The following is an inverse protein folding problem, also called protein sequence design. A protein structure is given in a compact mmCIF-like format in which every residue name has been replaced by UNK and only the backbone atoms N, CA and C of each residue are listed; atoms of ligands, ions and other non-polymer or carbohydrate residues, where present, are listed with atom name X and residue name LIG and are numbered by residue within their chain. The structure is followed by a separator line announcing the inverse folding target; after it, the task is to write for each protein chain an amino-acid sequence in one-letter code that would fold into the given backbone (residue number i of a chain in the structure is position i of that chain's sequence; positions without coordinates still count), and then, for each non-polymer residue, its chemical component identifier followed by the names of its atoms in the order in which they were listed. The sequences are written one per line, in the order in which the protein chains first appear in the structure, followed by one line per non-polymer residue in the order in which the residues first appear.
data_IF_023783935919
#
_entry.id   IF_023783935919
#
_cell.length_a   1.000
_cell.length_b   1.000
_cell.length_c   1.000
_cell.angle_alpha   90.00
_cell.angle_beta   90.00
_cell.angle_gamma   90.00
#
_symmetry.space_group_name_H-M   'P 1'
#
loop_
_entity.id
_entity.type
_entity.pdbx_description
1 polymer ?
#
# COMPACT_ATOMS: atom_id res chain seq x y z
N UNK A 1 -7.15 12.10 12.07
CA UNK A 1 -6.49 11.78 10.82
C UNK A 1 -6.60 12.96 9.67
N UNK A 2 -5.56 13.34 9.57
CA UNK A 2 -5.45 14.86 8.53
C UNK A 2 -6.31 14.67 7.08
N UNK A 3 -7.02 15.40 6.64
CA UNK A 3 -7.52 15.70 5.37
C UNK A 3 -6.35 15.07 3.85
N UNK A 4 -4.80 15.79 4.36
CA UNK A 4 -3.79 15.46 3.35
C UNK A 4 -3.21 13.96 3.30
N UNK A 5 -3.65 13.51 4.33
CA UNK A 5 -3.18 12.14 4.94
C UNK A 5 -3.97 10.75 3.72
N UNK A 6 -5.47 11.92 3.92
CA UNK A 6 -6.56 10.97 3.09
C UNK A 6 -6.40 11.33 1.73
N UNK A 7 -5.80 12.29 0.74
CA UNK A 7 -6.29 12.83 -0.41
C UNK A 7 -5.10 12.04 -0.88
N UNK A 8 -3.79 12.31 -0.18
CA UNK A 8 -2.45 11.62 -0.40
C UNK A 8 -2.87 10.27 -0.86
N UNK A 9 -3.25 9.49 -0.14
CA UNK A 9 -3.81 7.86 0.38
C UNK A 9 -4.39 7.41 -1.04
N UNK A 10 -5.34 8.36 -1.21
CA UNK A 10 -6.15 7.89 -2.50
C UNK A 10 -5.69 8.32 -3.41
N UNK A 11 -4.80 9.17 -3.69
CA UNK A 11 -4.01 9.44 -5.08
C UNK A 11 -2.63 8.61 -5.42
N UNK A 12 -2.16 8.08 -4.33
CA UNK A 12 -1.20 6.71 -4.55
C UNK A 12 -2.31 5.74 -4.92
N UNK A 13 -3.04 5.41 -4.22
CA UNK A 13 -3.93 4.21 -4.81
C UNK A 13 -4.18 3.82 -5.85
N UNK A 14 -4.65 4.86 -6.48
CA UNK A 14 -5.02 5.36 -7.88
C UNK A 14 -3.63 5.26 -8.84
N UNK A 15 -2.59 5.81 -8.49
CA UNK A 15 -1.55 5.88 -9.22
C UNK A 15 -0.82 4.23 -9.03
N UNK A 16 -1.29 3.38 -7.95
CA UNK A 16 -1.11 1.99 -8.23
C UNK A 16 -2.07 1.02 -8.56
N UNK A 17 -2.72 1.35 -8.98
CA UNK A 17 -4.23 0.57 -9.53
C UNK A 17 -3.71 0.32 -11.27
N UNK A 18 -3.05 2.20 -11.26
CA UNK A 18 -2.51 2.13 -12.63
C UNK A 18 -1.34 1.06 -13.31
N UNK A 19 -0.72 1.26 -11.79
CA UNK A 19 0.53 0.17 -11.90
C UNK A 19 0.67 -1.50 -12.54
N UNK A 20 -0.36 -1.81 -11.53
CA UNK A 20 -0.78 -3.16 -11.87
C UNK A 20 -1.58 -3.39 -12.94
N UNK A 21 -2.23 -2.73 -13.66
CA UNK A 21 -3.25 -2.73 -15.11
C UNK A 21 -1.74 -2.92 -16.26
N UNK A 22 -1.05 -1.86 -15.76
CA UNK A 22 0.04 -2.30 -16.90
C UNK A 22 1.67 -3.21 -16.53
N UNK A 23 1.24 -3.83 -15.30
CA UNK A 23 1.80 -5.07 -14.88
C UNK A 23 0.43 -6.57 -14.45
N UNK A 24 0.39 -6.91 -15.09
CA UNK A 24 -0.25 -8.17 -14.74
C UNK A 24 0.58 -9.23 -13.62
N UNK A 25 1.71 -9.22 -14.11
CA UNK A 25 2.88 -10.14 -13.31
C UNK A 25 2.41 -9.66 -11.72
N UNK A 26 2.87 -8.46 -11.32
CA UNK A 26 2.92 -7.81 -10.43
C UNK A 26 0.96 -7.85 -9.28
N UNK A 27 0.16 -7.88 -9.90
CA UNK A 27 -0.93 -8.03 -9.69
C UNK A 27 -0.93 -9.79 -9.09
N UNK A 28 -0.42 -10.35 -10.10
CA UNK A 28 -0.41 -12.19 -9.55
C UNK A 28 -0.21 -12.35 -8.05
N UNK A 29 0.77 -11.20 -7.76
CA UNK A 29 1.35 -11.33 -6.54
C UNK A 29 0.70 -11.56 -5.07
N UNK A 30 -0.10 -10.30 -5.62
CA UNK A 30 -1.33 -10.15 -4.46
C UNK A 30 -2.28 -10.89 -3.92
N UNK A 31 -2.14 -11.42 -2.70
CA UNK A 31 -3.07 -12.63 -2.52
C UNK A 31 -4.38 -12.01 -2.43
N UNK A 32 -5.60 -13.34 -2.97
CA UNK A 32 -6.75 -12.73 -2.76
C UNK A 32 -7.52 -12.07 -1.23
N UNK A 33 -8.12 -11.07 -1.37
CA UNK A 33 -8.90 -10.90 -0.38
C UNK A 33 -7.42 -9.94 0.45
N UNK A 34 -5.80 -9.55 0.46
CA UNK A 34 -5.05 -9.35 0.77
C UNK A 34 -5.21 -7.41 1.33
N UNK A 35 -4.53 -7.21 2.61
CA UNK A 35 -4.81 -5.79 2.78
C UNK A 35 -3.58 -5.32 2.17
N UNK A 36 -3.67 -3.92 1.54
CA UNK A 36 -2.94 -3.17 0.90
C UNK A 36 -2.72 -2.42 1.82
N UNK A 37 -1.12 -2.33 2.14
CA UNK A 37 -0.86 -1.08 2.68
C UNK A 37 0.27 -0.26 1.72
N UNK A 38 -0.42 1.02 1.34
CA UNK A 38 0.89 2.01 0.58
C UNK A 38 1.84 2.81 1.26
N UNK A 39 2.81 2.47 1.37
CA UNK A 39 3.97 3.48 1.69
C UNK A 39 5.03 4.25 0.24
N UNK A 40 5.96 5.20 0.78
CA UNK A 40 6.57 6.13 -0.13
C UNK A 40 7.96 5.84 0.28
N UNK A 41 8.96 5.72 -0.40
CA UNK A 41 10.22 5.44 0.37
C UNK A 41 10.33 7.40 0.61
N UNK A 42 11.23 7.77 1.81
CA UNK A 42 11.42 8.61 2.27
C UNK A 42 10.60 9.47 3.05
N UNK A 43 9.31 9.02 3.21
CA UNK A 43 8.14 9.66 3.65
C UNK A 43 7.79 8.93 4.90
N UNK A 44 8.32 9.09 5.90
CA UNK A 44 8.06 8.49 7.28
C UNK A 44 7.10 8.78 7.88
N UNK A 45 6.13 9.93 7.76
CA UNK A 45 5.17 10.45 8.34
C UNK A 45 4.01 9.89 7.92
N UNK A 46 4.01 10.04 7.10
CA UNK A 46 2.99 9.36 5.94
C UNK A 46 3.16 7.53 6.12
N UNK A 47 4.72 7.19 5.93
CA UNK A 47 4.49 5.38 6.04
C UNK A 47 3.75 5.40 7.55
N UNK A 48 4.47 5.94 8.54
CA UNK A 48 3.77 5.52 9.78
C UNK A 48 2.04 5.57 9.99
N UNK A 49 1.39 6.39 9.68
CA UNK A 49 0.28 6.74 9.74
C UNK A 49 -0.67 5.44 8.63
N UNK A 50 -0.07 5.17 7.63
CA UNK A 50 -0.20 4.20 6.21
C UNK A 50 -0.56 2.84 7.71
N UNK A 51 0.91 2.60 8.27
CA UNK A 51 1.44 0.71 9.28
C UNK A 51 -0.01 1.16 10.29
N UNK A 52 -0.41 2.37 10.69
CA UNK A 52 -0.65 2.43 11.56
C UNK A 52 -2.31 1.83 11.68
N UNK A 53 -2.58 2.06 10.83
CA UNK A 53 -4.14 2.31 10.02
C UNK A 53 -4.24 0.63 9.84
N UNK A 54 -3.06 0.19 8.87
CA UNK A 54 -3.47 -0.84 8.59
C UNK A 54 -3.60 -1.97 9.86
N UNK A 55 -2.88 -1.82 10.96
CA UNK A 55 -2.81 -2.70 11.75
C UNK A 55 -4.20 -2.55 12.77
N UNK A 56 -5.04 -1.03 12.73
CA UNK A 56 -5.96 -1.56 12.99
C UNK A 56 -7.73 -1.77 12.71
N UNK A 57 -6.71 -2.11 11.23
CA UNK A 57 -8.22 -2.50 10.11
C UNK A 57 -7.85 -4.01 9.60
N UNK A 58 -6.92 -4.74 9.88
CA UNK A 58 -6.12 -6.26 10.01
C UNK A 58 -6.96 -6.58 10.73
N UNK A 59 -7.54 -7.72 9.79
CA UNK A 59 -8.71 -8.99 10.34
C UNK A 59 -7.81 -10.10 10.64
N UNK A 60 -7.96 -10.98 11.44
CA UNK A 60 -7.11 -11.91 11.96
C UNK A 60 -7.15 -12.98 10.72
N UNK A 61 -5.68 -13.37 10.61
CA UNK A 61 -5.15 -14.12 9.36
C UNK A 61 -5.39 -13.58 8.49
N UNK A 62 -5.49 -12.47 8.20
CA UNK A 62 -5.61 -11.56 6.98
C UNK A 62 -4.12 -11.75 6.32
N UNK A 63 -3.89 -11.57 5.29
CA UNK A 63 -2.43 -11.32 4.93
C UNK A 63 -2.51 -9.91 4.09
N UNK A 64 -1.63 -8.99 5.16
CA UNK A 64 -0.97 -8.00 4.11
C UNK A 64 0.11 -7.47 3.26
N UNK A 65 -0.09 -6.84 2.24
CA UNK A 65 1.16 -6.23 1.69
C UNK A 65 1.53 -4.63 1.49
N UNK A 66 3.25 -4.61 1.56
CA UNK A 66 3.01 -3.33 1.22
C UNK A 66 3.63 -3.61 -0.16
N UNK A 67 3.05 -1.82 -0.68
CA UNK A 67 2.63 -1.57 -2.02
C UNK A 67 3.71 0.03 -1.79
N UNK A 68 4.92 -0.07 -1.90
CA UNK A 68 6.03 1.47 -1.32
C UNK A 68 5.98 1.92 -2.97
N UNK A 69 6.30 3.17 -3.02
CA UNK A 69 6.51 3.91 -4.18
C UNK A 69 7.86 4.36 -4.00
N UNK A 70 8.61 3.89 -5.25
CA UNK A 70 9.93 4.29 -5.25
C UNK A 70 10.03 5.05 -6.62
N UNK A 71 10.04 6.49 -6.71
CA UNK A 71 10.37 7.30 -8.11
C UNK A 71 9.10 6.76 -8.83
N UNK A 72 9.15 6.19 -9.63
CA UNK A 72 8.06 6.25 -10.65
C UNK A 72 7.73 4.33 -10.59
N UNK A 73 8.12 3.85 -9.30
CA UNK A 73 7.99 2.07 -9.69
C UNK A 73 7.42 1.94 -8.42
N UNK A 74 7.20 0.74 -8.52
CA UNK A 74 6.06 0.22 -6.76
C UNK A 74 6.82 -1.21 -7.25
N UNK A 75 7.23 -0.95 -5.40
CA UNK A 75 7.92 -2.54 -5.31
C UNK A 75 6.89 -3.19 -4.08
N UNK A 76 6.32 -4.05 -4.50
CA UNK A 76 5.50 -5.50 -3.43
C UNK A 76 6.39 -5.98 -2.51
N UNK A 77 5.85 -5.90 -1.33
CA UNK A 77 7.01 -6.38 -0.07
C UNK A 77 5.51 -7.64 0.79
N UNK A 78 5.83 -8.77 1.08
CA UNK A 78 4.81 -8.60 2.65
C UNK A 78 4.91 -8.05 3.27
N UNK A 79 3.61 -7.43 4.18
CA UNK A 79 3.54 -6.76 4.99
C UNK A 79 4.06 -7.64 6.22
N UNK A 80 5.06 -7.26 7.09
CA UNK A 80 5.54 -7.44 8.72
C UNK A 80 4.11 -7.39 9.92
N UNK A 81 3.63 -8.62 9.93
CA UNK A 81 3.10 -8.17 11.02
C UNK A 81 2.68 -7.91 12.24
#
# INVERSE_FOLDING_TARGET
MSNQFIKKNIKLSLEFDKYLSKHPAEFKKIPNKACIVITVKGDKEFNRNSMAIAQKVKQDSQKCIEARKEGSNWILEPFPA
#
